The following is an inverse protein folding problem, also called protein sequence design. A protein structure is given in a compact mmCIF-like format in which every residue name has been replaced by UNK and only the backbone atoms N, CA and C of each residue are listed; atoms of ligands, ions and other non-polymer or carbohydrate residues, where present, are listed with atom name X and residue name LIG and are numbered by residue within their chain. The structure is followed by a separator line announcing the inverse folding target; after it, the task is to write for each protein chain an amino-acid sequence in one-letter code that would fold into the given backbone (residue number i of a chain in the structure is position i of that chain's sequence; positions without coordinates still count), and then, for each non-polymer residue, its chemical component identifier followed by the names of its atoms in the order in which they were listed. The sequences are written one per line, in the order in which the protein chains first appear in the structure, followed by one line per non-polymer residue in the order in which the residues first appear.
data_IF_167942686154
#
_entry.id   IF_167942686154
#
_cell.length_a   1.000
_cell.length_b   1.000
_cell.length_c   1.000
_cell.angle_alpha   90.00
_cell.angle_beta   90.00
_cell.angle_gamma   90.00
#
_symmetry.space_group_name_H-M   'P 1'
#
loop_
_entity.id
_entity.type
_entity.pdbx_description
1 polymer ?
#
# COMPACT_ATOMS: atom_id res chain seq x y z
N UNK A 1 13.93 31.67 69.32
CA UNK A 1 13.68 32.47 67.79
C UNK A 1 15.19 33.11 67.47
N UNK A 2 16.07 32.71 66.36
CA UNK A 2 16.56 33.20 65.64
C UNK A 2 17.01 32.98 64.15
N UNK A 3 16.33 33.91 63.59
CA UNK A 3 16.16 33.15 61.75
C UNK A 3 17.61 33.39 61.39
N UNK A 4 18.02 32.79 60.70
CA UNK A 4 19.34 32.33 59.79
C UNK A 4 19.45 32.76 58.62
N UNK A 5 20.46 33.56 58.52
CA UNK A 5 20.27 34.29 56.85
C UNK A 5 21.18 33.66 55.28
N UNK A 6 20.51 33.52 54.65
CA UNK A 6 20.73 32.43 53.22
C UNK A 6 22.29 33.05 52.82
N UNK A 7 23.42 32.08 52.57
CA UNK A 7 24.14 33.09 52.04
C UNK A 7 23.94 32.91 50.14
N UNK A 8 24.99 33.94 49.90
CA UNK A 8 24.88 34.25 48.35
C UNK A 8 26.27 33.50 47.88
N UNK A 9 25.28 32.89 46.65
CA UNK A 9 26.79 32.33 45.61
C UNK A 9 27.30 32.94 44.85
N UNK A 10 28.25 33.33 44.68
CA UNK A 10 28.61 34.27 43.29
C UNK A 10 29.25 33.31 42.05
N UNK A 11 29.05 33.87 40.34
CA UNK A 11 29.00 33.09 39.64
C UNK A 11 30.37 32.12 39.48
N UNK A 12 30.51 31.25 39.22
CA UNK A 12 31.81 30.30 38.67
C UNK A 12 32.34 30.99 37.33
N UNK A 13 33.90 30.97 37.56
CA UNK A 13 35.03 31.02 36.84
C UNK A 13 35.01 30.70 35.43
N UNK A 14 35.61 31.75 34.54
CA UNK A 14 35.76 31.76 33.02
C UNK A 14 36.88 30.42 32.78
N UNK A 15 36.30 29.59 31.79
CA UNK A 15 37.21 28.21 31.52
C UNK A 15 38.19 28.77 30.22
N UNK A 16 39.25 28.54 29.90
CA UNK A 16 39.92 29.50 28.50
C UNK A 16 39.71 28.67 27.27
N UNK A 17 39.52 29.41 26.43
CA UNK A 17 39.23 29.38 24.89
C UNK A 17 40.08 27.98 23.99
N UNK A 18 40.51 26.78 24.11
CA UNK A 18 41.05 25.76 23.29
C UNK A 18 40.77 26.12 21.96
N UNK A 19 41.94 26.57 21.22
CA UNK A 19 41.54 27.14 19.96
C UNK A 19 42.06 25.39 19.15
N UNK A 20 40.65 25.21 18.48
CA UNK A 20 40.62 23.87 17.46
C UNK A 20 41.25 24.17 16.28
N UNK A 21 42.21 23.24 15.49
CA UNK A 21 42.76 23.60 14.75
C UNK A 21 41.84 22.89 13.20
N UNK A 22 41.76 23.13 12.47
CA UNK A 22 41.35 23.03 10.86
C UNK A 22 41.03 21.22 10.75
N UNK A 23 39.99 20.11 10.23
CA UNK A 23 40.37 19.15 10.08
C UNK A 23 41.15 18.93 8.52
N UNK A 24 41.98 18.03 8.64
CA UNK A 24 42.89 17.65 7.57
C UNK A 24 42.01 17.07 6.60
N UNK A 25 42.37 16.98 5.18
CA UNK A 25 41.62 15.92 4.30
C UNK A 25 41.99 14.65 4.31
N UNK A 26 41.19 13.68 4.75
CA UNK A 26 41.64 12.27 3.93
C UNK A 26 41.84 12.36 2.64
N UNK A 27 43.68 11.18 2.78
CA UNK A 27 44.09 10.59 1.92
C UNK A 27 43.21 9.61 0.97
N UNK A 28 42.83 9.90 -0.39
CA UNK A 28 42.58 8.90 -1.11
C UNK A 28 43.31 7.46 -1.55
N UNK A 29 42.25 6.53 -0.99
CA UNK A 29 43.20 5.08 -1.71
C UNK A 29 42.03 5.02 -3.01
N UNK A 30 42.81 3.68 -3.69
CA UNK A 30 42.61 3.63 -5.12
C UNK A 30 41.38 3.08 -4.95
N UNK A 31 40.25 2.99 -5.79
CA UNK A 31 38.94 2.26 -5.99
C UNK A 31 39.55 1.53 -6.89
N UNK A 32 38.54 0.48 -6.72
CA UNK A 32 38.78 -0.91 -7.97
C UNK A 32 37.33 -0.37 -9.02
N UNK A 33 37.91 -1.01 -10.18
CA UNK A 33 37.28 -0.44 -11.25
C UNK A 33 35.52 -1.44 -11.77
N UNK A 34 34.30 -0.64 -11.58
CA UNK A 34 33.39 -0.95 -11.97
C UNK A 34 32.19 -0.80 -11.13
N UNK A 35 31.11 0.44 -11.09
CA UNK A 35 30.18 0.36 -11.39
C UNK A 35 29.88 1.80 -10.93
N UNK A 36 29.15 3.09 -12.58
CA UNK A 36 28.93 4.31 -12.30
C UNK A 36 27.57 4.53 -11.64
N UNK A 37 27.64 5.55 -10.44
CA UNK A 37 26.37 6.02 -10.58
C UNK A 37 25.40 6.34 -11.27
N UNK A 38 24.60 6.00 -11.40
CA UNK A 38 23.39 6.70 -12.05
C UNK A 38 22.76 8.06 -11.68
N UNK A 39 23.89 8.79 -12.29
CA UNK A 39 23.24 10.53 -12.13
C UNK A 39 21.97 10.45 -11.71
N UNK A 40 21.30 11.40 -11.09
CA UNK A 40 19.77 11.96 -11.02
C UNK A 40 19.62 12.52 -12.48
N UNK A 41 18.28 12.34 -12.68
CA UNK A 41 18.11 12.62 -14.59
C UNK A 41 17.30 14.29 -14.10
N UNK A 42 18.88 15.03 -14.89
CA UNK A 42 18.34 16.40 -15.18
C UNK A 42 17.29 16.74 -16.40
N UNK A 43 16.51 17.96 -15.53
CA UNK A 43 15.17 18.19 -16.27
C UNK A 43 15.27 18.51 -17.77
N UNK A 44 15.93 18.04 -18.64
CA UNK A 44 16.33 18.97 -20.23
C UNK A 44 15.70 17.00 -20.91
N UNK A 45 14.60 17.55 -21.36
CA UNK A 45 14.25 16.28 -22.13
C UNK A 45 13.49 15.15 -21.85
N UNK A 46 12.31 15.69 -21.58
CA UNK A 46 11.01 14.63 -21.44
C UNK A 46 10.81 14.37 -22.82
N UNK A 47 10.82 12.90 -23.52
CA UNK A 47 10.50 12.62 -24.78
C UNK A 47 9.30 11.58 -24.68
N UNK A 48 8.48 12.60 -25.61
CA UNK A 48 6.87 11.75 -26.03
C UNK A 48 7.30 9.98 -26.62
N UNK A 49 6.50 8.75 -25.56
CA UNK A 49 7.02 7.96 -25.92
C UNK A 49 5.90 7.17 -26.51
N UNK A 50 4.63 7.80 -26.64
CA UNK A 50 3.48 7.17 -26.87
C UNK A 50 2.94 7.56 -28.23
N UNK A 51 2.03 6.76 -29.11
CA UNK A 51 1.16 7.91 -30.10
C UNK A 51 0.88 6.41 -30.89
N UNK A 52 -0.16 6.79 -31.51
CA UNK A 52 -1.39 6.29 -32.17
C UNK A 52 -1.15 5.62 -33.48
N UNK A 53 -1.02 4.84 -34.13
CA UNK A 53 -0.85 3.92 -35.18
C UNK A 53 -1.40 4.19 -36.59
N UNK A 54 -1.42 4.06 -37.96
CA UNK A 54 -2.63 4.16 -39.25
C UNK A 54 -3.90 3.14 -38.24
N UNK A 55 -3.70 2.32 -37.79
CA UNK A 55 -5.20 1.55 -37.41
C UNK A 55 -5.89 1.84 -36.04
N UNK A 56 -5.24 2.88 -35.33
CA UNK A 56 -5.46 3.66 -34.30
C UNK A 56 -5.31 2.91 -32.63
N UNK A 57 -4.40 2.22 -32.86
CA UNK A 57 -3.67 1.83 -31.87
C UNK A 57 -2.50 2.52 -30.78
N UNK A 58 -2.26 2.77 -29.90
CA UNK A 58 -1.72 2.93 -29.39
C UNK A 58 -0.22 2.10 -29.32
N UNK A 59 0.84 2.91 -29.59
CA UNK A 59 2.07 2.38 -30.00
C UNK A 59 3.20 2.96 -28.79
N UNK A 60 4.16 1.97 -28.00
CA UNK A 60 5.14 2.76 -27.17
C UNK A 60 6.67 2.69 -28.25
N UNK A 61 6.91 3.71 -28.09
CA UNK A 61 8.54 3.66 -28.88
C UNK A 61 9.30 2.96 -29.09
N UNK A 62 9.73 2.89 -27.83
CA UNK A 62 10.68 1.51 -27.46
C UNK A 62 10.04 0.38 -28.12
N UNK A 63 8.88 -0.29 -28.56
CA UNK A 63 8.32 -1.37 -28.79
C UNK A 63 8.61 -1.21 -30.28
N UNK A 64 8.30 0.06 -30.91
CA UNK A 64 8.40 -0.02 -32.46
C UNK A 64 10.03 -0.67 -33.30
N UNK A 65 9.52 -1.55 -33.91
CA UNK A 65 10.74 -1.98 -34.95
C UNK A 65 11.08 -1.17 -36.06
N UNK A 66 12.40 -0.71 -35.94
CA UNK A 66 12.93 0.24 -37.45
C UNK A 66 12.17 -0.14 -38.93
N UNK A 67 11.76 -1.49 -38.79
CA UNK A 67 11.44 -2.40 -40.23
C UNK A 67 10.00 -1.91 -40.26
N UNK A 68 9.63 -2.05 -39.09
CA UNK A 68 7.86 -1.70 -38.97
C UNK A 68 6.87 -0.53 -39.22
N UNK A 69 8.10 0.62 -39.07
CA UNK A 69 8.08 1.82 -38.88
C UNK A 69 7.17 2.28 -40.18
N UNK A 70 7.70 2.37 -41.19
CA UNK A 70 6.58 2.30 -42.46
C UNK A 70 5.00 1.61 -42.97
N UNK A 71 5.65 0.65 -42.48
CA UNK A 71 3.95 -0.45 -42.57
C UNK A 71 3.12 0.14 -41.23
N UNK A 72 3.54 0.50 -40.34
CA UNK A 72 2.84 1.43 -38.97
C UNK A 72 1.98 2.55 -39.36
N UNK A 73 3.07 3.63 -39.96
CA UNK A 73 2.69 4.86 -40.44
C UNK A 73 1.28 4.95 -40.83
N UNK A 74 0.99 6.62 -40.58
CA UNK A 74 1.45 7.64 -40.23
C UNK A 74 1.10 7.63 -38.58
N UNK A 75 2.35 8.08 -37.73
CA UNK A 75 1.69 8.12 -36.48
C UNK A 75 0.77 9.78 -36.29
N UNK A 76 0.16 9.10 -35.35
CA UNK A 76 -0.47 10.41 -35.06
C UNK A 76 -0.80 10.62 -33.04
N UNK A 77 -0.24 12.01 -32.80
CA UNK A 77 -0.35 12.38 -31.08
C UNK A 77 -1.54 12.19 -30.70
N UNK A 78 -1.48 11.87 -29.29
CA UNK A 78 -2.53 11.26 -28.38
C UNK A 78 -2.99 12.52 -27.83
N UNK A 79 -2.92 13.98 -27.84
CA UNK A 79 -3.05 15.27 -27.62
C UNK A 79 -3.52 15.51 -28.61
N UNK A 80 -3.49 15.76 -29.94
CA UNK A 80 -3.69 16.72 -30.83
C UNK A 80 -4.23 16.12 -31.85
N UNK A 81 -3.79 14.79 -32.45
CA UNK A 81 -3.95 14.13 -33.36
C UNK A 81 -2.75 14.31 -34.59
N UNK A 82 -2.06 16.09 -34.37
CA UNK A 82 -1.12 15.71 -35.84
C UNK A 82 -0.26 14.54 -36.25
N UNK A 83 0.40 14.31 -37.13
CA UNK A 83 1.29 13.54 -37.36
C UNK A 83 2.79 13.66 -36.47
N UNK A 84 3.40 12.39 -36.17
CA UNK A 84 4.30 12.74 -35.51
C UNK A 84 5.57 11.55 -36.06
N UNK A 85 6.71 12.16 -36.11
CA UNK A 85 7.91 11.54 -36.85
C UNK A 85 8.49 10.34 -35.69
N UNK A 86 8.63 9.28 -35.86
CA UNK A 86 9.11 8.56 -34.84
C UNK A 86 10.64 8.47 -35.11
N UNK A 87 11.35 8.99 -34.11
CA UNK A 87 12.98 8.90 -33.46
C UNK A 87 13.20 7.88 -32.96
N UNK A 88 13.90 6.80 -33.47
CA UNK A 88 14.15 5.34 -33.05
C UNK A 88 15.73 5.03 -32.99
N UNK A 89 16.52 6.43 -32.77
CA UNK A 89 17.78 6.22 -33.26
C UNK A 89 18.86 5.57 -31.79
N UNK A 90 19.76 4.89 -32.04
CA UNK A 90 20.55 4.35 -30.87
C UNK A 90 21.04 5.29 -29.53
N UNK A 91 21.37 6.52 -29.84
CA UNK A 91 21.53 8.03 -29.63
C UNK A 91 20.83 8.11 -28.17
N UNK A 92 19.58 8.44 -28.24
CA UNK A 92 18.58 9.01 -27.72
C UNK A 92 17.53 7.24 -27.00
N UNK A 93 16.97 7.72 -26.01
CA UNK A 93 15.80 6.89 -26.16
C UNK A 93 14.62 6.73 -27.02
N UNK A 94 14.16 5.85 -27.78
CA UNK A 94 12.75 5.94 -28.88
C UNK A 94 11.96 6.75 -27.98
N UNK A 95 11.52 7.68 -29.39
CA UNK A 95 10.75 8.47 -28.96
C UNK A 95 9.68 8.94 -30.22
N UNK A 96 8.45 9.86 -30.13
CA UNK A 96 8.02 10.46 -31.28
C UNK A 96 8.22 12.27 -31.40
N UNK A 97 8.07 12.96 -32.12
CA UNK A 97 8.08 13.83 -32.02
C UNK A 97 7.36 15.11 -32.65
N UNK A 98 7.12 15.77 -32.62
CA UNK A 98 6.03 16.64 -33.41
C UNK A 98 6.99 17.79 -34.19
N UNK A 99 6.38 17.99 -35.88
CA UNK A 99 7.17 18.86 -36.22
C UNK A 99 7.22 20.12 -35.48
N UNK A 100 8.58 20.79 -36.34
CA UNK A 100 8.72 21.92 -35.66
C UNK A 100 8.02 22.92 -36.58
N UNK A 101 7.26 24.27 -34.72
CA UNK A 101 6.14 24.92 -34.61
C UNK A 101 5.00 24.47 -34.33
N UNK A 102 4.56 23.09 -33.77
CA UNK A 102 3.45 22.90 -33.48
C UNK A 102 3.38 23.28 -32.01
N UNK A 103 2.35 23.82 -31.74
CA UNK A 103 1.58 24.47 -30.62
C UNK A 103 0.88 23.16 -29.31
N UNK A 104 1.20 21.90 -29.72
CA UNK A 104 0.52 21.13 -28.90
C UNK A 104 1.06 21.17 -27.65
N UNK A 105 0.18 21.11 -26.32
CA UNK A 105 0.08 21.05 -25.49
C UNK A 105 1.67 19.91 -24.75
N UNK A 106 1.43 18.96 -25.33
CA UNK A 106 2.66 17.65 -25.14
C UNK A 106 4.17 18.00 -25.40
N UNK A 107 4.07 19.33 -26.14
CA UNK A 107 5.82 19.93 -26.91
C UNK A 107 6.08 20.38 -25.34
N UNK A 108 5.30 20.11 -24.05
CA UNK A 108 5.64 20.71 -22.89
C UNK A 108 6.29 19.84 -22.08
N UNK A 109 7.32 19.39 -21.33
CA UNK A 109 7.73 18.11 -21.01
C UNK A 109 7.09 17.70 -19.22
N UNK A 110 5.98 18.59 -18.84
CA UNK A 110 5.26 17.89 -17.98
C UNK A 110 4.34 17.33 -17.94
N UNK A 111 3.08 17.85 -19.32
CA UNK A 111 2.24 17.16 -19.96
C UNK A 111 2.89 15.87 -20.76
N UNK A 112 3.57 16.01 -21.65
CA UNK A 112 4.48 14.86 -21.63
C UNK A 112 4.47 13.81 -20.78
N UNK A 113 5.43 13.98 -19.87
CA UNK A 113 5.77 12.84 -18.38
C UNK A 113 4.51 12.24 -18.09
N UNK A 114 3.58 13.59 -17.82
CA UNK A 114 2.21 12.57 -17.34
C UNK A 114 1.38 12.18 -18.12
N UNK A 115 1.37 12.03 -19.58
CA UNK A 115 0.93 11.54 -20.77
C UNK A 115 1.74 10.21 -20.60
N UNK A 116 2.67 9.87 -20.62
CA UNK A 116 3.58 8.79 -20.97
C UNK A 116 3.49 7.56 -19.66
N UNK A 117 3.62 8.96 -18.23
CA UNK A 117 3.35 7.77 -17.04
C UNK A 117 1.87 7.25 -17.33
N UNK A 118 1.06 8.14 -17.59
CA UNK A 118 -0.30 7.47 -17.82
C UNK A 118 -0.54 6.52 -18.50
N UNK A 119 0.13 6.39 -19.63
CA UNK A 119 -0.35 5.27 -20.67
C UNK A 119 0.44 4.38 -20.63
N UNK A 120 1.49 3.98 -19.78
CA UNK A 120 2.68 3.17 -18.98
C UNK A 120 1.57 2.56 -18.16
N UNK A 121 1.11 3.33 -17.14
CA UNK A 121 0.58 2.84 -16.13
C UNK A 121 -1.06 1.60 -16.71
N UNK A 122 -1.71 2.34 -17.71
CA UNK A 122 -2.94 1.68 -18.39
C UNK A 122 -1.97 0.45 -18.79
N UNK A 123 -0.74 0.12 -19.74
CA UNK A 123 -0.45 -0.84 -20.11
C UNK A 123 0.28 -1.91 -19.24
N UNK A 124 0.46 -1.33 -17.91
CA UNK A 124 0.97 -2.64 -16.72
C UNK A 124 -0.34 -3.00 -16.52
N UNK A 125 -1.59 -2.25 -16.14
CA UNK A 125 -2.63 -2.51 -15.76
C UNK A 125 -3.56 -4.14 -16.50
N UNK A 126 -3.33 -3.30 -17.91
CA UNK A 126 -3.54 -4.44 -18.68
C UNK A 126 -2.86 -5.82 -18.72
N UNK A 127 -1.63 -5.63 -18.61
CA UNK A 127 -0.36 -6.96 -18.81
C UNK A 127 -0.85 -7.56 -16.70
N UNK A 128 -1.41 -7.11 -15.52
CA UNK A 128 -1.67 -7.24 -14.74
C UNK A 128 -3.15 -8.22 -14.99
N UNK A 129 -3.96 -8.11 -15.26
CA UNK A 129 -5.46 -8.22 -15.27
C UNK A 129 -4.84 -9.54 -16.67
N UNK A 130 -4.65 -9.32 -17.64
CA UNK A 130 -3.80 -10.89 -18.09
C UNK A 130 -3.71 -11.58 -18.24
N UNK A 131 -2.81 -11.26 -16.80
CA UNK A 131 -1.94 -12.49 -16.22
C UNK A 131 -0.17 -12.28 -16.78
N UNK A 132 -0.13 -11.68 -17.70
CA UNK A 132 0.95 -11.58 -18.39
C UNK A 132 2.11 -10.95 -17.64
N UNK A 133 2.04 -10.07 -16.48
CA UNK A 133 3.32 -9.32 -15.72
C UNK A 133 2.20 -9.55 -14.49
N UNK A 134 2.61 -9.82 -13.05
CA UNK A 134 2.20 -9.60 -11.50
C UNK A 134 3.12 -7.58 -11.34
N UNK A 135 2.32 -6.66 -11.43
CA UNK A 135 2.11 -5.72 -11.09
C UNK A 135 1.65 -5.22 -9.83
N UNK A 136 2.54 -4.54 -8.65
CA UNK A 136 2.55 -4.67 -7.51
C UNK A 136 2.64 -2.79 -6.57
N UNK A 137 1.43 -2.22 -6.61
CA UNK A 137 1.64 -1.00 -5.95
C UNK A 137 2.13 -0.97 -4.59
N UNK A 138 3.07 -0.12 -4.16
CA UNK A 138 3.79 0.03 -2.58
C UNK A 138 3.02 0.81 -2.38
N UNK A 139 1.76 0.31 -1.59
CA UNK A 139 0.88 1.31 -0.82
C UNK A 139 1.56 1.12 0.85
N UNK A 140 1.15 2.29 1.45
CA UNK A 140 1.03 2.73 2.61
C UNK A 140 -0.02 1.81 3.68
N UNK A 141 0.46 1.43 4.87
CA UNK A 141 -0.73 2.03 5.72
C UNK A 141 -1.04 3.51 6.32
N UNK A 142 -2.53 3.41 6.36
CA UNK A 142 -2.65 4.81 7.29
C UNK A 142 -2.63 5.07 8.75
N UNK A 143 -2.33 3.90 9.52
CA UNK A 143 -2.01 3.69 10.93
C UNK A 143 -0.59 4.14 11.09
N UNK A 144 0.24 3.40 10.14
CA UNK A 144 1.81 3.07 10.91
C UNK A 144 3.19 3.18 9.87
N UNK A 145 2.37 3.68 8.30
CA UNK A 145 2.81 3.90 7.35
C UNK A 145 4.38 2.79 6.59
N UNK A 146 4.07 1.83 7.42
CA UNK A 146 4.82 0.67 7.08
C UNK A 146 4.42 0.14 5.38
N UNK A 147 5.15 0.12 4.48
CA UNK A 147 4.62 -0.89 3.29
C UNK A 147 3.50 -1.57 3.29
N UNK A 148 2.91 -1.62 2.17
CA UNK A 148 1.50 -2.52 2.40
C UNK A 148 1.30 -2.63 0.92
N UNK A 149 1.84 -3.97 0.17
CA UNK A 149 1.52 -4.02 -1.20
C UNK A 149 0.40 -4.61 -1.82
N UNK A 150 0.25 -4.20 -2.47
CA UNK A 150 -0.97 -4.36 -3.48
C UNK A 150 -1.26 -4.85 -4.93
N UNK A 151 -1.35 -6.05 -5.22
CA UNK A 151 -1.13 -6.50 -6.85
C UNK A 151 -2.70 -5.79 -7.30
N UNK A 152 -1.85 -5.25 -8.50
CA UNK A 152 -3.49 -4.31 -9.56
C UNK A 152 -4.11 -5.55 -9.90
N UNK A 153 -3.55 -6.83 -10.31
CA UNK A 153 -4.57 -7.63 -10.57
C UNK A 153 -5.95 -8.02 -8.94
N UNK A 154 -5.71 -7.83 -8.26
CA UNK A 154 -6.46 -8.42 -7.12
C UNK A 154 -7.76 -6.92 -6.91
N UNK A 155 -7.13 -5.74 -7.43
CA UNK A 155 -8.14 -4.94 -7.46
C UNK A 155 -9.05 -4.71 -8.32
N UNK A 156 -8.87 -5.28 -9.54
CA UNK A 156 -10.07 -4.73 -10.92
C UNK A 156 -9.39 -5.98 -12.29
N UNK A 157 -10.52 -5.74 -12.79
CA UNK A 157 -10.21 -6.74 -14.25
C UNK A 157 -9.97 -5.67 -15.50
N UNK A 158 -10.34 -4.54 -15.16
CA UNK A 158 -10.25 -3.28 -16.15
C UNK A 158 -10.07 -2.12 -15.88
N UNK A 159 -9.21 -1.41 -16.53
CA UNK A 159 -8.12 -0.12 -16.80
C UNK A 159 -8.74 0.87 -17.53
N UNK A 160 -9.67 2.20 -17.40
CA UNK A 160 -9.80 2.96 -18.24
C UNK A 160 -8.91 4.25 -17.80
N UNK A 161 -8.90 5.37 -19.18
CA UNK A 161 -8.10 6.66 -18.74
C UNK A 161 -9.64 7.59 -18.46
N UNK A 162 -8.94 8.65 -17.37
CA UNK A 162 -9.93 10.03 -17.55
C UNK A 162 -10.97 8.80 -17.00
N UNK A 163 -11.23 8.29 -16.28
CA UNK A 163 -12.29 6.92 -15.67
C UNK A 163 -13.10 8.34 -14.70
N UNK A 164 -14.75 8.77 -14.85
CA UNK A 164 -15.54 8.99 -13.92
C UNK A 164 -15.32 8.49 -12.33
N UNK A 165 -15.16 9.31 -11.42
CA UNK A 165 -15.63 8.99 -10.39
C UNK A 165 -16.58 9.69 -9.23
N UNK A 166 -17.51 9.95 -9.59
CA UNK A 166 -18.76 11.22 -9.08
C UNK A 166 -18.50 12.42 -10.54
N UNK A 167 -18.17 13.41 -9.71
CA UNK A 167 -17.53 14.78 -10.15
C UNK A 167 -16.14 14.83 -10.34
N UNK A 168 -15.21 13.52 -10.06
CA UNK A 168 -14.04 13.33 -9.71
C UNK A 168 -13.39 12.41 -11.39
N UNK A 169 -12.64 13.04 -12.39
CA UNK A 169 -11.88 12.23 -13.28
C UNK A 169 -10.32 11.81 -12.83
N UNK A 170 -10.10 10.56 -12.90
CA UNK A 170 -9.19 9.46 -12.46
C UNK A 170 -7.99 9.67 -13.67
N UNK A 171 -7.10 9.78 -13.26
CA UNK A 171 -5.71 10.03 -14.69
C UNK A 171 -5.94 8.42 -15.27
N UNK A 172 -5.96 7.16 -14.37
CA UNK A 172 -6.33 5.95 -14.70
C UNK A 172 -7.60 5.08 -13.81
N UNK A 173 -8.39 4.48 -14.08
CA UNK A 173 -9.29 4.21 -13.24
C UNK A 173 -9.52 2.91 -13.56
N UNK A 174 -8.87 1.91 -12.11
CA UNK A 174 -9.31 0.98 -12.37
C UNK A 174 -10.75 0.20 -11.69
N UNK A 175 -11.38 -0.71 -11.99
CA UNK A 175 -12.85 -1.20 -12.10
C UNK A 175 -12.83 -2.48 -11.54
N UNK A 176 -13.97 -3.09 -11.12
CA UNK A 176 -14.25 -4.24 -10.84
C UNK A 176 -15.82 -4.73 -11.12
N UNK A 177 -15.50 -5.25 -12.70
CA UNK A 177 -16.93 -5.04 -13.24
C UNK A 177 -17.03 -3.64 -13.86
N UNK A 178 -18.36 -3.23 -13.73
CA UNK A 178 -18.53 -1.26 -13.82
C UNK A 178 -18.15 -0.67 -12.41
N UNK A 179 -17.86 -0.99 -11.39
CA UNK A 179 -17.42 -0.47 -10.09
C UNK A 179 -15.88 0.10 -10.47
N UNK A 180 -15.68 1.32 -9.56
CA UNK A 180 -14.74 1.95 -9.59
C UNK A 180 -13.87 0.99 -8.18
N UNK A 181 -13.04 0.94 -8.09
CA UNK A 181 -12.36 -0.13 -7.07
C UNK A 181 -10.89 1.36 -6.73
N UNK A 182 -10.24 1.42 -7.60
CA UNK A 182 -9.13 1.99 -7.79
C UNK A 182 -8.93 2.78 -8.34
N UNK A 183 -8.67 4.40 -8.07
CA UNK A 183 -7.78 5.64 -8.59
C UNK A 183 -6.60 5.85 -9.33
N UNK A 184 -5.86 6.15 -9.76
CA UNK A 184 -4.40 6.13 -9.73
C UNK A 184 -4.09 7.25 -10.49
N UNK A 185 -3.74 8.54 -9.79
CA UNK A 185 -3.14 9.78 -10.28
C UNK A 185 -1.92 9.60 -10.54
N UNK A 186 -1.65 10.46 -11.29
CA UNK A 186 -0.26 10.71 -12.01
C UNK A 186 0.36 12.64 -11.60
N UNK A 187 0.87 12.50 -10.50
CA UNK A 187 1.75 14.14 -10.39
C UNK A 187 3.01 14.37 -11.01
N UNK A 188 2.79 15.44 -11.34
CA UNK A 188 4.44 16.01 -11.78
C UNK A 188 4.58 17.36 -11.41
N UNK A 189 3.88 18.36 -11.13
CA UNK A 189 4.06 19.54 -10.17
C UNK A 189 3.17 19.60 -8.95
N UNK A 190 2.03 19.44 -8.99
CA UNK A 190 1.05 20.06 -7.89
C UNK A 190 0.50 18.92 -7.47
N UNK A 191 0.42 18.57 -6.11
CA UNK A 191 -0.10 17.22 -5.45
C UNK A 191 -1.73 17.71 -5.60
N UNK A 192 -2.44 16.31 -6.05
CA UNK A 192 -4.03 16.14 -5.54
C UNK A 192 -4.46 17.32 -4.37
N UNK A 193 -5.24 17.80 -5.18
CA UNK A 193 -6.02 19.14 -3.81
C UNK A 193 -7.14 18.15 -3.23
N UNK A 194 -7.14 19.16 -1.82
CA UNK A 194 -7.97 18.52 -1.10
C UNK A 194 -9.37 18.34 -1.74
N UNK A 195 -9.98 19.00 -2.48
CA UNK A 195 -10.96 18.45 -2.95
C UNK A 195 -11.31 17.24 -3.77
N UNK A 196 -10.17 17.06 -4.27
CA UNK A 196 -10.11 15.57 -4.96
C UNK A 196 -10.16 14.31 -4.13
N UNK A 197 -9.75 14.48 -2.58
CA UNK A 197 -9.62 13.89 -1.94
C UNK A 197 -10.58 13.43 -1.07
N UNK A 198 -11.29 14.71 -0.67
CA UNK A 198 -13.01 14.49 -0.35
C UNK A 198 -14.39 13.95 -0.90
N UNK A 199 -13.51 14.03 -2.92
CA UNK A 199 -14.48 13.29 -3.54
C UNK A 199 -14.07 11.71 -3.70
N UNK A 200 -12.79 11.34 -3.25
CA UNK A 200 -12.42 9.90 -3.58
C UNK A 200 -13.06 9.30 -1.94
N UNK A 201 -12.99 9.99 -1.17
CA UNK A 201 -13.95 9.65 0.18
C UNK A 201 -14.84 9.14 -0.09
N UNK A 202 -15.79 10.19 -0.41
CA UNK A 202 -17.41 10.19 -0.69
C UNK A 202 -17.79 9.38 -1.35
N UNK A 203 -16.65 8.54 -2.50
CA UNK A 203 -17.13 7.83 -3.28
C UNK A 203 -16.44 6.06 -2.66
N UNK A 204 -16.11 6.38 -1.94
CA UNK A 204 -15.38 5.44 -1.24
C UNK A 204 -14.32 4.29 -2.06
N UNK A 205 -13.98 5.24 -2.74
CA UNK A 205 -12.61 5.10 -3.93
C UNK A 205 -11.06 5.47 -3.54
N UNK A 206 -10.62 4.04 -3.19
CA UNK A 206 -8.80 3.93 -2.74
C UNK A 206 -8.49 4.88 -4.10
N UNK A 207 -7.35 5.47 -3.56
CA UNK A 207 -6.49 6.16 -4.76
C UNK A 207 -4.97 5.87 -4.35
N UNK A 208 -3.97 6.14 -5.24
CA UNK A 208 -2.90 6.37 -4.89
C UNK A 208 -2.38 7.09 -5.73
N UNK A 209 -1.19 7.80 -5.33
CA UNK A 209 -0.13 8.84 -6.51
C UNK A 209 0.69 8.13 -6.93
N UNK A 210 1.15 8.71 -7.91
CA UNK A 210 2.52 8.55 -8.47
C UNK A 210 3.17 9.69 -8.79
N UNK A 211 4.40 9.32 -8.60
CA UNK A 211 5.28 10.81 -8.68
C UNK A 211 5.67 10.41 -9.71
N UNK A 212 6.04 11.04 -11.14
CA UNK A 212 6.31 10.86 -13.00
C UNK A 212 7.74 11.48 -12.83
N UNK A 213 7.94 12.18 -11.58
CA UNK A 213 9.43 12.66 -11.86
C UNK A 213 10.50 11.87 -11.39
N UNK A 214 10.15 10.90 -10.24
CA UNK A 214 10.88 9.97 -9.48
C UNK A 214 10.77 8.59 -10.39
N UNK A 215 11.77 8.07 -9.23
CA UNK A 215 11.82 6.01 -9.97
C UNK A 215 10.82 5.68 -9.68
N UNK A 216 9.81 5.87 -10.36
CA UNK A 216 8.24 5.05 -9.61
C UNK A 216 8.11 4.02 -10.13
N UNK A 217 8.67 3.25 -11.68
CA UNK A 217 8.39 1.89 -11.54
C UNK A 217 9.59 1.03 -11.82
N UNK A 218 10.07 -0.11 -11.01
CA UNK A 218 10.79 -1.20 -11.07
C UNK A 218 10.88 -2.80 -11.36
N UNK A 219 11.57 -3.19 -12.08
CA UNK A 219 11.06 -4.50 -11.93
C UNK A 219 12.04 -5.05 -10.53
N UNK A 220 10.76 -5.89 -9.96
CA UNK A 220 11.22 -6.40 -8.87
C UNK A 220 11.23 -8.35 -9.25
N UNK A 221 11.56 -9.13 -8.19
CA UNK A 221 12.05 -10.14 -8.19
C UNK A 221 10.63 -11.08 -8.94
N UNK A 222 8.97 -10.91 -8.79
CA UNK A 222 8.35 -11.42 -9.20
C UNK A 222 7.27 -10.43 -10.45
N UNK A 223 7.94 -9.66 -10.90
CA UNK A 223 6.93 -8.90 -11.43
C UNK A 223 7.33 -7.21 -11.76
N UNK A 224 6.51 -6.22 -11.77
CA UNK A 224 6.65 -4.94 -11.88
C UNK A 224 6.19 -4.36 -10.66
N UNK A 225 7.19 -3.81 -9.31
CA UNK A 225 6.92 -2.98 -8.69
C UNK A 225 6.45 -1.08 -8.93
N UNK A 226 5.13 -0.62 -8.25
CA UNK A 226 4.76 0.84 -8.44
C UNK A 226 5.15 1.50 -7.27
N UNK A 227 6.09 2.06 -7.08
CA UNK A 227 6.38 3.15 -5.92
C UNK A 227 5.07 4.60 -5.52
N UNK A 228 4.51 4.22 -5.02
CA UNK A 228 3.42 5.28 -4.67
C UNK A 228 4.03 6.37 -3.58
N UNK A 229 3.95 7.55 -4.11
CA UNK A 229 3.96 8.58 -3.60
C UNK A 229 3.36 8.70 -2.53
N UNK A 230 2.02 8.59 -1.96
CA UNK A 230 0.90 9.05 -1.63
C UNK A 230 -0.05 7.69 -1.38
N UNK A 231 -1.04 7.03 -0.81
CA UNK A 231 -2.03 6.06 -0.75
C UNK A 231 -2.84 6.71 0.20
N UNK A 232 -4.57 6.82 -0.10
CA UNK A 232 -5.18 7.06 -0.53
C UNK A 232 -6.27 6.41 0.42
N UNK A 233 -7.73 6.45 1.53
CA UNK A 233 -8.54 5.56 1.38
C UNK A 233 -8.57 4.01 1.50
N UNK A 234 -7.54 3.38 1.29
CA UNK A 234 -6.90 2.06 2.11
C UNK A 234 -6.95 1.64 3.29
N UNK A 235 -7.52 0.69 3.82
CA UNK A 235 -7.35 0.07 5.25
C UNK A 235 -6.52 0.18 5.80
N UNK A 236 -6.48 -0.20 7.13
CA UNK A 236 -4.92 -0.59 7.95
C UNK A 236 -4.87 -1.82 7.25
N UNK A 237 -3.11 -1.94 7.86
CA UNK A 237 -2.81 -3.34 7.81
C UNK A 237 -3.16 -4.38 8.51
N UNK A 238 -3.49 -5.70 8.76
CA UNK A 238 -3.60 -6.31 8.95
C UNK A 238 -3.82 -6.32 11.00
N UNK A 239 -2.47 -5.97 10.86
CA UNK A 239 -1.59 -5.66 12.45
C UNK A 239 -2.69 -4.61 13.27
N UNK A 240 -2.42 -3.26 12.22
CA UNK A 240 -3.01 -2.28 12.52
C UNK A 240 -4.83 -2.31 12.94
N UNK A 241 -5.20 -2.94 12.07
CA UNK A 241 -6.53 -3.33 11.80
C UNK A 241 -7.06 -4.35 13.64
N UNK A 242 -5.91 -5.28 13.62
CA UNK A 242 -5.92 -6.11 14.74
C UNK A 242 -5.73 -5.37 15.96
N UNK A 243 -5.16 -4.19 16.38
CA UNK A 243 -4.86 -3.45 17.36
C UNK A 243 -6.06 -2.83 17.67
N UNK A 244 -6.46 -1.73 16.76
CA UNK A 244 -7.76 -1.27 16.96
C UNK A 244 -8.77 -1.33 17.40
N UNK A 245 -8.94 -3.06 16.83
CA UNK A 245 -10.13 -4.23 17.48
C UNK A 245 -9.91 -4.26 18.78
N UNK A 246 -8.77 -4.53 19.04
CA UNK A 246 -8.76 -4.86 20.74
C UNK A 246 -8.33 -3.61 21.24
N UNK A 247 -8.25 -2.61 21.33
CA UNK A 247 -8.44 -1.15 21.81
C UNK A 247 -9.94 -0.77 22.11
N UNK A 248 -10.84 -0.84 20.59
CA UNK A 248 -12.12 -1.08 21.13
C UNK A 248 -13.14 -2.10 22.37
N UNK A 249 -12.45 -3.45 21.88
CA UNK A 249 -13.20 -4.17 22.66
C UNK A 249 -12.35 -4.00 24.01
N UNK A 250 -11.23 -3.60 24.90
CA UNK A 250 -10.46 -2.92 25.77
C UNK A 250 -11.94 -2.34 26.54
N UNK A 251 -12.26 -1.09 25.36
CA UNK A 251 -12.94 -0.09 26.03
C UNK A 251 -14.63 -0.33 26.38
N UNK A 252 -14.91 -0.97 25.04
CA UNK A 252 -16.00 -1.92 25.45
C UNK A 252 -16.42 -3.14 27.41
N UNK A 253 -15.48 -3.21 27.64
CA UNK A 253 -15.09 -3.71 28.83
C UNK A 253 -16.05 -4.93 28.76
N UNK A 254 -15.92 -5.62 29.81
CA UNK A 254 -16.26 -7.37 30.00
C UNK A 254 -15.86 -8.12 29.24
N UNK A 255 -17.00 -9.05 28.32
CA UNK A 255 -16.06 -9.97 27.30
C UNK A 255 -15.09 -9.69 26.21
N UNK A 256 -15.38 -8.21 25.75
CA UNK A 256 -14.46 -7.82 24.99
C UNK A 256 -13.02 -7.85 25.55
N UNK A 257 -13.25 -7.10 26.54
CA UNK A 257 -11.51 -6.87 26.91
C UNK A 257 -10.86 -7.95 27.44
N UNK A 258 -11.72 -9.37 27.55
CA UNK A 258 -11.03 -10.61 27.82
C UNK A 258 -10.59 -11.12 26.51
N UNK A 259 -11.29 -10.77 25.49
CA UNK A 259 -11.26 -11.60 23.94
C UNK A 259 -9.88 -10.75 23.81
N UNK A 260 -9.73 -9.24 23.58
CA UNK A 260 -8.66 -8.53 23.41
C UNK A 260 -7.46 -8.92 24.16
N UNK A 261 -7.46 -9.21 25.30
CA UNK A 261 -6.24 -10.17 26.60
C UNK A 261 -5.80 -11.70 25.48
N UNK A 262 -6.41 -12.17 25.33
CA UNK A 262 -6.62 -13.53 24.76
C UNK A 262 -6.39 -13.41 22.95
N UNK A 263 -6.57 -12.15 22.65
CA UNK A 263 -5.83 -12.05 21.28
C UNK A 263 -4.67 -11.63 21.33
N UNK A 264 -4.13 -10.66 22.23
CA UNK A 264 -2.82 -10.56 22.77
C UNK A 264 -1.46 -11.33 22.92
N UNK A 265 -2.37 -12.31 23.53
CA UNK A 265 -1.31 -13.71 23.83
C UNK A 265 -1.42 -14.74 22.56
N UNK A 266 -2.67 -14.78 22.11
CA UNK A 266 -2.72 -15.50 20.11
C UNK A 266 -1.96 -14.70 19.53
N UNK A 267 -1.56 -13.47 19.23
CA UNK A 267 -0.39 -12.81 18.68
C UNK A 267 1.04 -13.15 18.85
N UNK A 268 1.40 -13.16 19.97
CA UNK A 268 2.84 -13.57 20.50
C UNK A 268 3.21 -14.84 20.59
N UNK A 269 1.70 -15.80 20.05
CA UNK A 269 2.47 -16.90 19.89
C UNK A 269 2.00 -18.29 21.39
N UNK A 270 1.23 -18.00 22.16
CA UNK A 270 1.06 -18.35 23.30
C UNK A 270 -0.03 -19.76 23.15
N UNK A 271 -0.85 -19.40 22.13
CA UNK A 271 -1.92 -20.29 21.09
C UNK A 271 -1.55 -20.46 19.90
N UNK A 272 -2.05 -21.85 19.32
CA UNK A 272 -2.18 -22.69 18.33
C UNK A 272 -2.57 -20.84 17.21
N UNK A 273 -1.76 -20.90 16.36
CA UNK A 273 -2.28 -20.17 15.39
C UNK A 273 -2.72 -21.31 14.37
N UNK A 274 -4.51 -20.51 13.71
CA UNK A 274 -5.06 -21.68 12.74
C UNK A 274 -3.87 -22.30 11.99
N UNK A 275 -3.86 -23.54 11.58
CA UNK A 275 -3.20 -24.30 10.33
C UNK A 275 -3.50 -23.59 9.40
N UNK A 276 -2.25 -23.25 8.39
CA UNK A 276 -2.60 -22.69 7.05
C UNK A 276 -3.37 -23.87 5.92
N UNK A 277 -4.00 -23.64 5.16
CA UNK A 277 -4.65 -23.76 4.33
C UNK A 277 -6.31 -24.17 5.00
N UNK A 278 -6.62 -24.13 6.17
CA UNK A 278 -8.03 -23.89 6.50
C UNK A 278 -8.75 -23.15 5.28
N UNK A 279 -10.24 -23.37 5.20
CA UNK A 279 -10.99 -22.24 4.97
C UNK A 279 -11.60 -21.34 4.85
N UNK A 280 -11.06 -19.99 4.98
CA UNK A 280 -11.77 -19.01 6.34
C UNK A 280 -12.53 -18.80 6.36
N UNK A 281 -12.94 -18.30 7.81
CA UNK A 281 -13.85 -18.22 8.39
C UNK A 281 -15.44 -17.87 8.06
N UNK A 282 -16.22 -18.44 8.17
CA UNK A 282 -17.53 -17.31 7.39
C UNK A 282 -17.95 -16.58 8.11
N UNK A 283 -17.89 -16.40 9.21
CA UNK A 283 -18.36 -15.61 10.81
C UNK A 283 -17.29 -14.38 10.90
N UNK A 284 -18.41 -13.11 10.51
CA UNK A 284 -17.96 -12.31 11.24
C UNK A 284 -17.11 -11.65 12.78
N UNK A 285 -16.02 -11.48 12.98
CA UNK A 285 -15.18 -11.63 14.20
C UNK A 285 -16.08 -11.05 15.30
N UNK A 286 -16.55 -10.13 15.17
CA UNK A 286 -17.91 -9.60 16.02
C UNK A 286 -19.31 -10.28 16.16
N UNK A 287 -19.83 -11.39 15.64
CA UNK A 287 -20.38 -12.13 15.24
C UNK A 287 -20.32 -12.48 16.59
N UNK A 288 -22.02 -13.10 17.06
CA UNK A 288 -21.81 -14.46 18.24
C UNK A 288 -21.68 -15.78 17.89
N UNK A 289 -20.86 -16.71 18.58
CA UNK A 289 -21.17 -17.55 18.73
C UNK A 289 -22.31 -18.54 17.84
N UNK A 290 -22.67 -18.80 16.95
CA UNK A 290 -23.38 -19.86 16.27
C UNK A 290 -24.60 -20.89 17.18
N UNK A 291 -25.08 -20.81 16.90
CA UNK A 291 -26.23 -22.28 18.12
C UNK A 291 -25.29 -23.55 17.54
N UNK A 292 -25.06 -23.58 16.30
CA UNK A 292 -23.93 -25.19 16.33
C UNK A 292 -22.67 -25.06 16.74
N UNK A 293 -21.68 -23.53 16.61
CA UNK A 293 -20.53 -23.73 17.34
C UNK A 293 -21.01 -23.81 18.91
N UNK A 294 -21.93 -23.42 19.85
CA UNK A 294 -22.32 -23.31 20.94
C UNK A 294 -22.47 -24.87 21.13
N UNK A 295 -23.38 -25.38 20.57
CA UNK A 295 -23.47 -27.10 20.61
C UNK A 295 -22.34 -27.84 20.31
N UNK A 296 -21.68 -27.82 19.17
CA UNK A 296 -20.04 -28.17 18.85
C UNK A 296 -19.30 -28.21 20.21
N UNK A 297 -18.84 -27.03 21.09
CA UNK A 297 -18.13 -26.72 22.20
C UNK A 297 -18.89 -27.58 23.50
N UNK A 298 -20.20 -27.28 23.69
CA UNK A 298 -20.92 -27.98 24.98
C UNK A 298 -21.00 -29.30 24.52
N UNK A 299 -20.81 -30.10 23.29
CA UNK A 299 -21.28 -31.51 23.46
C UNK A 299 -19.07 -32.06 23.57
N UNK A 300 -18.17 -31.13 23.28
CA UNK A 300 -17.12 -31.55 23.47
C UNK A 300 -16.40 -31.55 24.78
N UNK A 301 -16.90 -30.57 25.36
CA UNK A 301 -16.20 -29.72 26.66
C UNK A 301 -15.75 -30.99 27.91
N UNK A 302 -14.93 -31.34 28.12
CA UNK A 302 -15.21 -32.19 29.67
C UNK A 302 -13.47 -31.63 30.50
N UNK A 303 -13.86 -30.63 31.39
CA UNK A 303 -13.14 -30.02 32.50
C UNK A 303 -12.20 -31.11 32.85
N UNK A 304 -10.99 -31.36 32.76
CA UNK A 304 -10.32 -32.06 33.35
C UNK A 304 -9.45 -32.13 34.59
N UNK A 305 -10.10 -30.93 35.45
CA UNK A 305 -9.98 -30.98 36.77
C UNK A 305 -10.90 -31.28 37.78
N UNK A 306 -12.27 -31.08 36.89
CA UNK A 306 -13.47 -31.33 37.66
C UNK A 306 -14.09 -32.26 37.22
N UNK A 307 -14.09 -32.57 35.83
CA UNK A 307 -14.84 -33.69 35.28
C UNK A 307 -16.47 -33.08 34.78
N UNK A 308 -16.54 -31.86 35.21
CA UNK A 308 -17.89 -31.37 34.89
C UNK A 308 -17.78 -30.75 33.17
N UNK A 309 -19.35 -31.17 32.43
CA UNK A 309 -19.36 -30.37 30.80
C UNK A 309 -20.00 -29.15 30.86
N UNK A 310 -19.96 -28.29 31.73
CA UNK A 310 -21.14 -27.13 32.16
C UNK A 310 -19.81 -26.12 31.57
N UNK A 311 -20.32 -25.21 30.29
CA UNK A 311 -19.87 -24.22 29.76
C UNK A 311 -20.88 -23.07 30.27
N UNK A 312 -20.08 -21.48 30.17
CA UNK A 312 -20.55 -20.83 30.75
C UNK A 312 -20.29 -20.24 29.38
N UNK A 313 -21.54 -19.69 28.09
CA UNK A 313 -21.75 -19.57 26.71
C UNK A 313 -22.13 -17.98 27.00
N UNK A 314 -21.12 -16.86 26.33
CA UNK A 314 -21.26 -15.57 26.39
C UNK A 314 -21.59 -15.69 24.89
N UNK A 315 -21.22 -14.40 24.65
CA UNK A 315 -21.61 -14.08 22.84
C UNK A 315 -20.88 -14.45 22.13
N UNK A 316 -19.31 -14.42 22.07
CA UNK A 316 -18.62 -14.51 21.27
C UNK A 316 -17.56 -15.53 22.48
N UNK A 317 -17.68 -15.84 23.81
CA UNK A 317 -16.39 -16.32 24.91
C UNK A 317 -17.27 -17.43 25.53
N UNK A 318 -17.14 -18.64 25.26
CA UNK A 318 -17.16 -19.52 26.25
C UNK A 318 -16.25 -19.96 27.41
N UNK A 319 -16.55 -19.97 28.46
CA UNK A 319 -15.41 -20.25 30.08
C UNK A 319 -16.26 -21.38 30.49
N UNK A 320 -15.38 -21.58 31.41
CA UNK A 320 -16.06 -22.90 32.39
C UNK A 320 -15.38 -22.09 34.56
N UNK A 321 -16.13 -22.43 35.22
CA UNK A 321 -15.55 -22.28 36.73
C UNK A 321 -15.73 -23.85 37.09
N UNK A 322 -14.35 -23.99 37.59
CA UNK A 322 -14.77 -25.04 38.76
C UNK A 322 -15.23 -24.79 39.49
N UNK A 323 -15.79 -25.55 40.92
CA UNK A 323 -16.06 -25.70 41.87
C UNK A 323 -14.91 -24.82 42.60
N UNK A 324 -15.18 -23.59 43.36
CA UNK A 324 -14.60 -22.69 44.21
C UNK A 324 -13.53 -22.16 43.26
N UNK A 325 -13.81 -22.49 42.17
CA UNK A 325 -12.37 -21.45 41.04
C UNK A 325 -13.10 -20.18 40.54
N UNK A 326 -12.08 -19.58 39.62
CA UNK A 326 -12.48 -18.42 38.97
C UNK A 326 -12.74 -19.35 37.39
N UNK A 327 -13.74 -18.71 36.42
CA UNK A 327 -14.29 -18.72 35.48
C UNK A 327 -13.23 -19.02 34.38
N UNK A 328 -12.42 -19.85 33.97
CA UNK A 328 -11.58 -19.77 32.98
C UNK A 328 -11.83 -19.63 31.32
N UNK A 329 -11.35 -19.00 30.51
CA UNK A 329 -11.59 -19.06 29.11
C UNK A 329 -11.40 -20.66 28.62
N UNK A 330 -12.78 -20.68 27.64
CA UNK A 330 -12.25 -22.39 27.19
C UNK A 330 -12.39 -22.09 25.27
N UNK A 331 -13.59 -21.33 25.01
CA UNK A 331 -12.93 -20.84 23.44
C UNK A 331 -13.89 -19.56 22.98
N UNK A 332 -13.28 -18.91 21.97
CA UNK A 332 -13.72 -17.41 21.91
C UNK A 332 -14.08 -16.94 20.30
N UNK A 333 -14.54 -16.76 19.61
CA UNK A 333 -14.63 -15.78 18.16
C UNK A 333 -13.32 -14.72 18.58
N UNK A 334 -12.44 -15.49 17.55
CA UNK A 334 -11.31 -14.41 16.93
C UNK A 334 -11.43 -13.77 16.41
N UNK A 335 -10.51 -12.80 16.43
CA UNK A 335 -10.08 -11.71 15.06
C UNK A 335 -10.52 -11.59 13.55
N UNK A 336 -10.11 -12.72 13.56
CA UNK A 336 -9.95 -13.72 12.12
C UNK A 336 -11.38 -14.33 11.67
N UNK A 337 -12.47 -14.22 12.65
CA UNK A 337 -13.32 -14.81 12.32
C UNK A 337 -13.81 -16.29 12.92
N UNK A 338 -12.89 -16.27 12.86
CA UNK A 338 -12.94 -18.56 13.21
C UNK A 338 -13.20 -18.73 15.17
N UNK A 339 -13.54 -19.77 15.36
CA UNK A 339 -13.68 -20.30 16.85
C UNK A 339 -12.44 -20.79 17.74
N UNK A 340 -11.50 -20.15 17.87
CA UNK A 340 -10.21 -20.40 18.84
C UNK A 340 -10.69 -21.20 19.94
N UNK A 341 -10.16 -22.34 20.36
CA UNK A 341 -10.51 -23.10 21.19
C UNK A 341 -8.90 -23.28 21.62
N UNK A 342 -8.52 -23.26 23.41
CA UNK A 342 -7.70 -23.80 23.99
C UNK A 342 -7.23 -24.76 24.43
N UNK A 343 -6.48 -24.84 24.24
CA UNK A 343 -5.64 -26.80 24.50
C UNK A 343 -5.71 -27.08 25.80
N UNK A 344 -6.05 -26.26 26.91
CA UNK A 344 -5.97 -27.01 28.15
C UNK A 344 -7.18 -28.45 28.49
N UNK A 345 -8.07 -27.91 28.17
CA UNK A 345 -8.91 -29.31 28.10
C UNK A 345 -9.38 -30.16 27.03
N UNK A 346 -8.44 -29.77 25.86
CA UNK A 346 -8.58 -30.91 24.63
C UNK A 346 -7.56 -32.21 25.31
N UNK A 347 -8.09 -32.79 25.99
CA UNK A 347 -7.49 -34.32 26.46
C UNK A 347 -7.70 -35.59 26.14
#
# INVERSE_FOLDING_TARGET
MRRRSKPRHGPPASVPRARRAPPGKPETAPTAPGERPTAARAAGDVLLAWARDRDGRKVHAVRLDANDRRARAPFTCLGCGEELVPHLGKVRAPHFAHRAGSACPLTAPETALHLDAKERLLALCEDAFTGRRRVTLLTRCPACRRAAPREVAREGDRAVTEGAIGALRADVLVLAGERPALAIEVVVTHAVDAAKEVALATAGVPAVEIDARDEWEREGADGVELACARSLGFPPCPTCAAHARADEDRARGGEGAEIAELEAYRARGFFSARPAGLPAPVAPHDAPLSREERAALADRFRCPDCGLTRLDLGERLARHACPGGTARPVAWRGYDGAVVTLSWWQR
#
